data_IF_139433327242
#
_entry.id   IF_139433327242
#
_cell.length_a   1.000
_cell.length_b   1.000
_cell.length_c   1.000
_cell.angle_alpha   90.00
_cell.angle_beta   90.00
_cell.angle_gamma   90.00
#
_symmetry.space_group_name_H-M   'P 1'
#
loop_
_entity.id
_entity.type
_entity.pdbx_description
1 polymer ?
#
# COMPACT_ATOMS: atom_id res chain seq x y z
N UNK A 1 5.81 4.52 -5.66
CA UNK A 1 7.15 5.22 -4.89
C UNK A 1 7.68 4.67 -3.32
N UNK A 2 8.81 4.67 -3.60
CA UNK A 2 9.36 3.58 -2.19
C UNK A 2 10.40 4.47 -1.07
N UNK A 3 10.10 3.97 0.48
CA UNK A 3 10.38 5.05 1.44
C UNK A 3 10.95 4.17 2.29
N UNK A 4 12.08 4.61 2.70
CA UNK A 4 13.54 3.90 3.02
C UNK A 4 13.93 5.01 4.12
N UNK A 5 13.51 4.24 5.44
CA UNK A 5 13.74 4.99 6.72
C UNK A 5 15.29 5.14 6.59
N UNK A 6 15.76 6.31 7.66
CA UNK A 6 17.67 6.64 7.73
C UNK A 6 17.96 5.62 8.92
N UNK A 7 18.03 4.79 8.59
CA UNK A 7 18.53 3.40 9.94
C UNK A 7 17.16 2.53 10.68
N UNK A 8 17.38 1.88 11.62
CA UNK A 8 16.42 1.24 12.16
C UNK A 8 15.36 1.54 12.99
N UNK A 9 13.80 1.88 12.94
CA UNK A 9 13.19 2.25 13.76
C UNK A 9 12.11 1.80 13.98
N UNK A 10 11.71 1.70 14.87
CA UNK A 10 10.50 1.47 15.72
C UNK A 10 9.39 1.29 14.87
N UNK A 11 8.52 -0.12 14.67
CA UNK A 11 7.73 -0.11 13.27
C UNK A 11 6.57 0.94 14.44
N UNK A 12 6.30 0.83 15.54
CA UNK A 12 5.40 2.09 16.38
C UNK A 12 5.62 3.79 15.87
N UNK A 13 6.49 4.23 15.17
CA UNK A 13 6.80 5.09 14.86
C UNK A 13 6.67 5.42 13.27
N UNK A 14 6.57 4.71 13.02
CA UNK A 14 6.39 4.58 11.09
C UNK A 14 5.30 4.47 10.95
N UNK A 15 4.22 4.24 11.54
CA UNK A 15 2.85 4.29 11.24
C UNK A 15 2.30 4.88 10.54
N UNK A 16 3.06 6.82 11.27
CA UNK A 16 2.34 8.20 10.64
C UNK A 16 2.84 8.38 9.57
N UNK A 17 3.98 8.27 9.33
CA UNK A 17 4.61 8.08 8.20
C UNK A 17 3.99 7.55 7.17
N UNK A 18 3.97 6.17 6.92
CA UNK A 18 2.88 5.51 6.17
C UNK A 18 1.92 5.69 6.08
N UNK A 19 0.81 6.25 6.68
CA UNK A 19 0.13 6.66 6.57
C UNK A 19 -0.26 7.88 5.86
N UNK A 20 1.08 8.52 6.16
CA UNK A 20 0.77 9.73 5.66
C UNK A 20 0.78 9.96 4.10
N UNK A 21 2.12 9.16 3.60
CA UNK A 21 2.42 8.92 2.55
C UNK A 21 1.45 7.97 1.59
N UNK A 22 0.81 7.16 2.42
CA UNK A 22 -0.25 6.45 1.59
C UNK A 22 -1.45 6.99 1.48
N UNK A 23 -2.07 7.72 2.15
CA UNK A 23 -3.30 9.07 2.25
C UNK A 23 -2.92 9.72 0.96
N UNK A 24 -1.97 10.84 0.81
CA UNK A 24 -1.24 11.23 0.00
C UNK A 24 -1.41 10.97 -1.61
N UNK A 25 -0.77 9.80 -1.86
CA UNK A 25 -0.62 9.21 -3.00
C UNK A 25 -1.86 8.91 -3.37
N UNK A 26 -2.99 7.89 -2.59
CA UNK A 26 -4.47 7.75 -2.65
C UNK A 26 -5.48 8.56 -3.34
N UNK A 27 -4.98 10.47 -2.91
CA UNK A 27 -5.84 11.28 -2.80
C UNK A 27 -5.32 11.83 -4.14
N UNK A 28 -3.92 12.14 -4.45
CA UNK A 28 -3.71 12.28 -5.86
C UNK A 28 -4.23 11.73 -6.56
N UNK A 29 -4.49 10.03 -6.64
CA UNK A 29 -4.88 9.48 -8.05
C UNK A 29 -5.90 9.76 -8.33
N UNK A 30 -6.56 9.25 -9.82
CA UNK A 30 -7.98 9.83 -9.91
C UNK A 30 -8.69 8.63 -9.43
N UNK A 31 -9.77 8.86 -8.59
CA UNK A 31 -10.70 7.83 -8.11
C UNK A 31 -11.90 7.50 -8.59
N UNK A 32 -12.05 8.09 -10.10
CA UNK A 32 -12.96 7.00 -10.39
C UNK A 32 -12.27 5.93 -11.65
N UNK A 33 -10.63 5.92 -11.37
CA UNK A 33 -10.11 4.77 -12.26
C UNK A 33 -9.45 3.69 -10.68
N UNK A 34 -9.44 4.29 -9.98
CA UNK A 34 -8.86 3.62 -8.41
C UNK A 34 -9.36 2.48 -8.16
N UNK A 35 -8.76 0.97 -8.32
CA UNK A 35 -9.65 -0.14 -8.40
C UNK A 35 -9.29 -0.34 -6.41
N UNK A 36 -7.65 -0.20 -6.40
CA UNK A 36 -7.44 -0.57 -4.79
C UNK A 36 -6.06 0.20 -4.64
N UNK A 37 -5.80 0.29 -3.38
CA UNK A 37 -4.33 0.60 -2.79
C UNK A 37 -4.00 0.12 -1.69
N UNK A 38 -2.25 -0.11 -1.61
CA UNK A 38 -1.60 -0.42 -1.09
C UNK A 38 -0.32 -0.12 -0.81
N UNK A 39 0.50 -1.00 0.48
CA UNK A 39 1.84 -0.52 0.35
C UNK A 39 2.44 -1.94 0.83
N UNK A 40 3.52 -1.91 0.68
CA UNK A 40 4.61 -3.30 0.84
C UNK A 40 6.00 -3.16 2.18
N UNK A 41 5.66 -3.79 2.79
CA UNK A 41 6.93 -3.74 3.76
C UNK A 41 8.14 -4.45 3.29
N UNK A 42 9.55 -4.31 3.19
CA UNK A 42 10.28 -5.12 2.87
C UNK A 42 11.43 -5.23 4.28
N UNK A 43 11.46 -6.14 4.43
CA UNK A 43 12.29 -6.18 5.71
C UNK A 43 13.94 -5.91 5.41
N UNK A 44 13.96 -6.23 4.35
CA UNK A 44 15.89 -6.38 3.91
C UNK A 44 15.44 -5.31 3.27
N UNK A 45 17.37 -4.64 2.64
CA UNK A 45 17.53 -3.77 1.97
C UNK A 45 17.57 -4.24 0.62
N UNK A 46 16.36 -4.52 -0.06
CA UNK A 46 16.28 -4.85 -2.08
C UNK A 46 15.25 -3.80 -2.08
N UNK A 47 15.49 -3.37 -3.26
CA UNK A 47 14.37 -2.65 -3.90
C UNK A 47 13.36 -3.59 -4.74
N UNK A 48 12.45 -2.84 -4.65
CA UNK A 48 11.04 -3.61 -5.81
C UNK A 48 10.69 -2.98 -6.91
N UNK A 49 11.20 -3.39 -8.16
CA UNK A 49 10.36 -2.31 -9.28
C UNK A 49 8.94 -2.50 -9.52
N UNK A 50 8.20 -1.53 -9.71
CA UNK A 50 6.93 -1.61 -10.33
C UNK A 50 6.26 -3.56 -11.11
N UNK A 51 7.03 -3.77 -11.84
CA UNK A 51 6.30 -4.85 -11.93
C UNK A 51 6.42 -5.98 -10.77
N UNK A 52 7.27 -6.12 -10.35
CA UNK A 52 7.44 -7.03 -9.54
C UNK A 52 6.29 -6.46 -8.25
N UNK A 53 6.31 -5.54 -7.74
CA UNK A 53 5.20 -4.88 -6.73
C UNK A 53 3.54 -5.44 -7.15
N UNK A 54 3.17 -4.94 -8.70
CA UNK A 54 1.95 -5.69 -9.59
C UNK A 54 1.79 -7.34 -8.93
N UNK A 55 3.04 -8.08 -9.30
CA UNK A 55 2.65 -9.34 -9.14
C UNK A 55 2.13 -9.71 -8.02
N UNK A 56 2.52 -9.21 -6.84
CA UNK A 56 2.93 -8.97 -5.34
C UNK A 56 1.12 -8.93 -5.52
N UNK A 57 0.57 -7.77 -6.11
CA UNK A 57 -0.84 -7.42 -5.85
C UNK A 57 -1.52 -8.34 -6.55
N UNK A 58 -1.29 -8.68 -7.50
CA UNK A 58 -2.10 -9.74 -7.98
C UNK A 58 -2.34 -11.29 -7.49
N UNK A 59 -1.15 -11.70 -7.13
CA UNK A 59 -1.23 -13.14 -6.05
C UNK A 59 -2.18 -12.71 -4.78
N UNK A 60 -1.86 -11.16 -3.98
CA UNK A 60 -3.33 -11.77 -2.56
C UNK A 60 -4.39 -11.16 -3.03
N UNK A 61 -4.71 -11.14 -4.51
CA UNK A 61 -6.28 -10.47 -4.72
C UNK A 61 -6.18 -8.88 -4.80
N UNK A 62 -5.52 -8.63 -4.39
CA UNK A 62 -5.61 -7.03 -4.57
C UNK A 62 -6.82 -6.00 -5.21
N UNK A 63 -6.46 -6.73 -6.66
CA UNK A 63 -7.80 -6.05 -8.01
C UNK A 63 -9.21 -6.89 -7.86
N UNK A 64 -9.07 -8.01 -6.86
CA UNK A 64 -10.52 -8.58 -6.80
C UNK A 64 -11.30 -7.83 -5.76
N UNK A 65 -11.89 -7.12 -5.70
CA UNK A 65 -12.70 -6.34 -4.93
C UNK A 65 -14.06 -6.67 -5.04
N UNK A 66 -14.50 -7.03 -3.84
CA UNK A 66 -16.04 -7.56 -3.82
C UNK A 66 -16.46 -6.33 -3.07
N UNK A 67 -17.85 -6.13 -3.26
CA UNK A 67 -18.40 -4.79 -2.50
C UNK A 67 -18.71 -5.54 -1.17
N UNK A 68 -18.26 -5.67 0.20
CA UNK A 68 -19.09 -5.84 1.13
C UNK A 68 -20.17 -5.12 1.46
N UNK A 69 -21.36 -6.01 1.26
CA UNK A 69 -22.71 -5.19 1.63
C UNK A 69 -22.52 -5.31 3.09
N UNK A 70 -23.30 -4.15 3.49
CA UNK A 70 -22.93 -4.00 4.99
C UNK A 70 -24.46 -4.97 5.43
N UNK A 71 -24.48 -5.80 6.11
CA UNK A 71 -25.39 -6.97 6.53
C UNK A 71 -25.79 -5.75 7.40
N UNK A 72 -26.96 -5.36 7.57
CA UNK A 72 -28.57 -5.11 8.84
C UNK A 72 -28.20 -5.59 9.80
N UNK A 73 -27.21 -4.85 10.83
CA UNK A 73 -27.62 -5.40 12.21
C UNK A 73 -27.94 -4.18 13.35
#
# INVERSE_FOLDING_TARGET
MEVAPDGVYLSDHLEDVIEHCYKKLRDEANQSQMVASGWIAIPEAISLDEAHAARIFEAVGAWHQVKVDSCAA
#
